data_IF_288871085782
#
_entry.id   IF_288871085782
#
_cell.length_a   1.000
_cell.length_b   1.000
_cell.length_c   1.000
_cell.angle_alpha   90.00
_cell.angle_beta   90.00
_cell.angle_gamma   90.00
#
_symmetry.space_group_name_H-M   'P 1'
#
loop_
_entity.id
_entity.type
_entity.pdbx_description
1 polymer ?
#
# COMPACT_ATOMS: atom_id res chain seq x y z
N UNK A 1 -11.90 8.35 26.05
CA UNK A 1 -11.73 8.71 24.61
C UNK A 1 -13.20 8.33 24.19
N UNK A 2 -13.68 9.78 23.83
CA UNK A 2 -15.54 9.75 23.83
C UNK A 2 -15.65 9.11 22.21
N UNK A 3 -17.07 8.63 22.39
CA UNK A 3 -17.29 7.35 21.64
C UNK A 3 -17.55 8.39 20.23
N UNK A 4 -17.87 9.61 20.15
CA UNK A 4 -18.11 10.42 19.01
C UNK A 4 -16.82 11.15 18.51
N UNK A 5 -16.10 11.05 19.04
CA UNK A 5 -14.74 11.88 18.00
C UNK A 5 -14.36 10.89 16.76
N UNK A 6 -13.73 12.44 16.16
CA UNK A 6 -13.99 12.28 14.59
C UNK A 6 -12.55 12.33 14.24
N UNK A 7 -12.11 11.87 13.02
CA UNK A 7 -10.87 12.34 12.41
C UNK A 7 -11.45 13.49 11.52
N UNK A 8 -10.45 13.94 10.81
CA UNK A 8 -10.53 15.10 9.63
C UNK A 8 -12.15 14.81 8.94
N UNK A 9 -12.29 13.69 8.51
CA UNK A 9 -12.88 13.33 7.16
C UNK A 9 -14.28 12.95 7.73
N UNK A 10 -14.20 13.24 9.14
CA UNK A 10 -15.91 12.83 9.91
C UNK A 10 -16.23 11.88 10.29
N UNK A 11 -15.06 10.32 10.08
CA UNK A 11 -15.41 9.37 10.58
C UNK A 11 -15.17 9.50 12.22
N UNK A 12 -15.97 8.06 12.36
CA UNK A 12 -16.12 7.92 14.24
C UNK A 12 -15.00 6.97 14.49
N UNK A 13 -14.28 7.60 15.19
CA UNK A 13 -12.86 6.90 15.57
C UNK A 13 -13.38 5.80 16.13
N UNK A 14 -14.21 5.60 16.76
CA UNK A 14 -14.92 4.08 18.18
C UNK A 14 -15.07 3.06 16.68
N UNK A 15 -15.79 3.48 15.56
CA UNK A 15 -16.11 2.83 14.43
C UNK A 15 -15.25 2.14 13.57
N UNK A 16 -14.20 3.56 13.47
CA UNK A 16 -12.90 3.30 12.40
C UNK A 16 -11.78 1.75 13.36
N UNK A 17 -11.72 1.96 14.82
CA UNK A 17 -10.95 1.10 15.37
C UNK A 17 -11.54 -0.62 15.53
N UNK A 18 -12.84 -0.66 15.71
CA UNK A 18 -13.67 -1.74 15.34
C UNK A 18 -13.75 -2.01 14.34
N UNK A 19 -13.71 -1.65 12.78
CA UNK A 19 -13.53 -2.16 11.92
C UNK A 19 -12.09 -2.42 11.54
N UNK A 20 -11.29 -1.48 11.84
CA UNK A 20 -9.55 -2.54 11.78
C UNK A 20 -9.31 -3.19 12.45
N UNK A 21 -10.08 -3.63 13.66
CA UNK A 21 -9.92 -5.59 14.58
C UNK A 21 -10.61 -6.24 13.70
N UNK A 22 -11.72 -5.87 13.38
CA UNK A 22 -12.90 -6.86 12.49
C UNK A 22 -12.01 -7.68 11.33
N UNK A 23 -11.56 -6.64 10.34
CA UNK A 23 -10.83 -7.13 8.95
C UNK A 23 -9.61 -7.50 9.02
N UNK A 24 -8.92 -6.86 10.17
CA UNK A 24 -7.20 -7.45 10.64
C UNK A 24 -7.57 -8.69 11.54
N UNK A 25 -9.17 -9.07 11.87
CA UNK A 25 -8.47 -10.75 12.18
C UNK A 25 -9.07 -11.70 11.28
N UNK A 26 -10.05 -11.25 10.24
CA UNK A 26 -10.49 -11.70 9.40
C UNK A 26 -9.22 -11.78 7.91
N UNK A 27 -8.45 -10.75 7.95
CA UNK A 27 -7.19 -10.97 7.44
C UNK A 27 -5.85 -11.00 7.84
N UNK A 28 -5.53 -11.72 8.83
CA UNK A 28 -4.52 -12.25 9.38
C UNK A 28 -4.08 -13.80 8.42
N UNK A 29 -5.50 -14.90 8.85
CA UNK A 29 -4.18 -15.76 8.53
C UNK A 29 -4.17 -15.91 6.71
N UNK A 30 -4.53 -14.91 6.13
CA UNK A 30 -3.80 -14.85 4.80
C UNK A 30 -2.20 -14.29 4.43
N UNK A 31 -1.70 -13.44 5.32
CA UNK A 31 -0.43 -13.60 5.49
C UNK A 31 0.97 -14.48 6.67
N UNK A 32 -0.45 -14.78 7.25
CA UNK A 32 0.22 -15.83 8.77
C UNK A 32 -0.68 -16.67 8.36
N UNK A 33 -0.54 -17.97 7.91
CA UNK A 33 -0.91 -19.30 7.93
C UNK A 33 -1.42 -20.00 6.49
N UNK A 34 -2.04 -19.31 5.75
CA UNK A 34 -2.35 -19.66 4.15
C UNK A 34 -1.11 -19.62 3.53
N UNK A 35 -0.45 -18.19 3.58
CA UNK A 35 0.67 -17.34 3.13
C UNK A 35 2.23 -17.21 4.09
N UNK A 36 2.84 -17.30 3.88
CA UNK A 36 4.02 -16.32 4.91
C UNK A 36 4.17 -15.39 4.60
N UNK A 37 4.00 -13.83 4.80
CA UNK A 37 4.93 -12.66 4.90
C UNK A 37 5.82 -12.63 5.88
N UNK A 38 6.88 -12.44 4.58
CA UNK A 38 8.48 -12.15 5.40
C UNK A 38 8.71 -11.04 5.58
N UNK A 39 9.22 -10.01 6.66
CA UNK A 39 8.54 -8.81 7.05
C UNK A 39 10.37 -8.42 7.01
N UNK A 40 10.81 -7.16 6.83
CA UNK A 40 12.17 -6.97 6.83
C UNK A 40 12.37 -5.20 7.09
N UNK A 41 13.00 -4.95 7.76
CA UNK A 41 13.18 -3.19 8.26
C UNK A 41 11.60 -2.32 9.23
N UNK A 42 11.16 -3.38 9.47
CA UNK A 42 9.59 -3.08 10.32
C UNK A 42 10.39 -2.00 11.74
N UNK A 43 11.28 -1.78 11.79
CA UNK A 43 12.04 -1.12 13.20
C UNK A 43 11.96 0.32 13.12
N UNK A 44 11.81 1.04 11.44
CA UNK A 44 12.05 1.92 10.90
C UNK A 44 11.15 2.61 11.10
N UNK A 45 10.01 1.98 11.22
CA UNK A 45 8.54 3.03 11.65
C UNK A 45 8.38 3.02 13.01
N UNK A 46 9.23 2.47 14.35
CA UNK A 46 8.70 3.01 15.30
C UNK A 46 9.93 4.07 15.75
N UNK A 47 10.44 4.53 14.72
CA UNK A 47 11.30 5.47 14.70
C UNK A 47 10.74 7.04 13.99
N UNK A 48 9.16 6.56 13.60
CA UNK A 48 8.85 7.81 12.41
C UNK A 48 8.07 8.72 13.22
N UNK A 49 7.73 9.86 12.80
CA UNK A 49 6.99 10.89 13.90
C UNK A 49 5.01 10.60 13.87
N UNK A 50 4.64 11.05 14.40
CA UNK A 50 3.17 10.62 14.78
C UNK A 50 2.39 10.73 12.88
N UNK A 51 2.60 11.89 12.65
CA UNK A 51 2.07 12.16 11.47
C UNK A 51 3.02 12.83 10.27
N UNK A 52 2.53 13.13 9.07
CA UNK A 52 3.47 14.06 8.08
C UNK A 52 4.57 12.56 7.58
N UNK A 53 3.62 11.53 7.64
CA UNK A 53 4.63 10.37 6.72
C UNK A 53 4.02 9.94 5.72
N UNK A 54 4.74 10.25 4.83
CA UNK A 54 4.29 9.42 3.39
C UNK A 54 4.82 7.80 2.50
N UNK A 55 3.84 6.96 2.80
CA UNK A 55 4.48 5.55 2.32
C UNK A 55 4.27 5.83 1.02
N UNK A 56 4.98 5.09 0.71
CA UNK A 56 5.10 4.77 -1.39
C UNK A 56 5.91 3.59 -1.96
N UNK A 57 4.71 2.79 -2.48
CA UNK A 57 5.01 1.53 -2.71
C UNK A 57 5.06 1.51 -3.87
N UNK A 58 4.95 0.06 -4.59
CA UNK A 58 5.09 -0.61 -5.44
C UNK A 58 3.30 -1.23 -5.34
N UNK A 59 2.96 -1.75 -6.63
CA UNK A 59 0.92 -1.63 -6.34
C UNK A 59 0.81 -3.35 -7.09
N UNK A 60 0.45 -4.50 -6.00
CA UNK A 60 0.25 -5.39 -6.78
C UNK A 60 -1.39 -6.02 -6.68
N UNK A 61 -1.82 -5.62 -5.63
CA UNK A 61 -3.34 -5.66 -5.61
C UNK A 61 -4.12 -4.70 -4.40
N UNK A 62 -5.86 -4.70 -5.08
CA UNK A 62 -6.12 -3.47 -5.00
C UNK A 62 -6.42 -2.86 -3.36
N UNK A 63 -6.31 -4.13 -2.82
CA UNK A 63 -7.02 -4.52 -1.08
C UNK A 63 -6.08 -4.92 -0.67
N UNK A 64 -5.03 -5.99 -0.96
CA UNK A 64 -4.29 -6.88 -0.17
C UNK A 64 -3.10 -6.08 0.16
N UNK A 65 -2.52 -5.10 -0.28
CA UNK A 65 -1.11 -4.74 -0.22
C UNK A 65 -1.74 -3.29 0.99
N UNK A 66 -2.74 -3.08 0.78
CA UNK A 66 -2.86 -2.00 1.76
C UNK A 66 -2.88 -2.27 3.38
N UNK A 67 -4.00 -3.35 3.13
CA UNK A 67 -4.26 -4.52 4.55
C UNK A 67 -2.80 -5.10 5.14
N UNK A 68 -1.99 -6.04 4.61
CA UNK A 68 -0.70 -6.21 5.08
C UNK A 68 0.34 -5.14 5.44
N UNK A 69 0.22 -3.51 5.09
CA UNK A 69 0.53 -2.45 6.00
C UNK A 69 -0.42 -2.21 6.98
N UNK A 70 -1.58 -2.19 7.30
CA UNK A 70 -1.98 -2.18 8.37
C UNK A 70 -2.22 -3.16 9.11
N UNK A 71 -1.29 -4.19 8.80
CA UNK A 71 -0.94 -5.45 9.78
C UNK A 71 0.51 -5.10 10.21
N UNK A 72 1.40 -4.92 9.34
CA UNK A 72 2.80 -4.76 9.47
C UNK A 72 2.81 -3.83 10.41
N UNK A 73 2.44 -2.44 10.11
CA UNK A 73 2.33 -0.81 10.80
C UNK A 73 1.97 -1.41 12.38
N UNK A 74 0.91 -1.83 12.60
CA UNK A 74 0.30 -1.80 14.02
C UNK A 74 1.15 -3.12 14.74
N UNK A 75 1.59 -3.60 14.02
CA UNK A 75 2.83 -4.89 14.49
C UNK A 75 3.93 -3.97 14.74
N UNK A 76 4.70 -3.28 14.35
CA UNK A 76 5.99 -2.81 14.51
C UNK A 76 5.55 -1.64 15.78
N UNK A 77 4.53 -0.80 15.54
CA UNK A 77 4.02 -0.21 16.78
C UNK A 77 3.78 -0.49 17.93
N UNK A 78 3.07 -1.82 18.34
CA UNK A 78 3.49 -2.84 18.92
C UNK A 78 4.71 -3.60 19.56
N UNK A 79 5.59 -3.00 19.20
CA UNK A 79 7.10 -3.18 19.52
C UNK A 79 7.45 -5.50 19.02
N UNK A 80 7.08 -5.10 17.64
CA UNK A 80 7.19 -6.41 17.17
C UNK A 80 8.00 -6.05 15.95
N UNK A 81 8.94 -6.29 15.95
CA UNK A 81 10.24 -6.59 14.88
C UNK A 81 10.25 -7.51 13.66
N UNK A 82 9.61 -7.26 12.84
CA UNK A 82 9.76 -8.36 11.42
C UNK A 82 8.67 -9.29 11.43
N UNK A 83 7.88 -8.84 12.16
CA UNK A 83 6.55 -10.30 12.91
C UNK A 83 5.42 -9.40 12.82
N UNK A 84 4.23 -9.92 12.29
CA UNK A 84 3.09 -10.33 12.34
C UNK A 84 2.27 -11.26 13.29
N UNK A 85 3.66 -12.14 14.12
CA UNK A 85 3.05 -13.39 15.01
C UNK A 85 1.67 -12.60 16.10
N UNK A 86 0.73 -13.24 16.29
CA UNK A 86 0.17 -12.88 17.52
C UNK A 86 -0.75 -11.80 17.40
N UNK A 87 -1.80 -11.97 17.13
CA UNK A 87 -3.47 -10.49 16.52
C UNK A 87 -2.88 -9.23 17.53
N UNK A 88 -2.77 -9.66 18.84
CA UNK A 88 -3.20 -8.76 19.78
C UNK A 88 -2.52 -7.34 19.57
N UNK A 89 -1.39 -7.19 18.54
CA UNK A 89 -1.44 -5.68 17.82
C UNK A 89 -2.65 -5.20 17.18
N UNK A 90 -3.89 -5.79 17.04
CA UNK A 90 -5.02 -5.18 16.73
C UNK A 90 -5.49 -4.54 17.51
N UNK A 91 -5.01 -4.80 18.96
CA UNK A 91 -6.20 -4.08 20.03
C UNK A 91 -6.41 -2.71 20.19
N UNK A 92 -5.25 -1.90 19.80
CA UNK A 92 -4.75 -0.63 19.78
C UNK A 92 -4.61 -0.16 18.19
N UNK A 93 -5.29 0.09 17.42
CA UNK A 93 -4.67 -0.04 16.07
C UNK A 93 -4.52 1.67 15.95
N UNK A 94 -3.33 1.93 15.02
CA UNK A 94 -3.04 3.49 14.57
C UNK A 94 -4.66 3.63 13.68
N UNK A 95 -4.87 4.77 14.45
CA UNK A 95 -6.22 5.50 13.67
C UNK A 95 -6.14 6.13 12.64
N UNK A 96 -4.91 7.25 13.28
CA UNK A 96 -4.46 8.19 11.81
C UNK A 96 -4.30 7.65 10.56
N UNK A 97 -4.14 6.71 10.24
CA UNK A 97 -3.51 5.91 9.22
C UNK A 97 -4.79 6.28 7.77
N UNK A 98 -4.22 6.23 6.83
CA UNK A 98 -4.76 6.55 6.16
C UNK A 98 -4.41 6.12 4.56
N UNK A 99 -5.15 6.02 3.09
CA UNK A 99 -4.22 5.53 1.81
C UNK A 99 -5.20 5.89 0.36
N UNK A 100 -4.45 6.38 -0.31
CA UNK A 100 -4.97 7.05 -1.38
C UNK A 100 -5.55 6.03 -1.99
N UNK A 101 -6.60 6.32 -2.83
CA UNK A 101 -7.74 5.31 -3.73
C UNK A 101 -7.96 5.99 -4.63
N UNK A 102 -8.47 5.57 -5.86
CA UNK A 102 -9.19 6.08 -6.85
C UNK A 102 -10.75 5.61 -6.47
N UNK A 103 -11.50 6.71 -6.68
CA UNK A 103 -12.92 6.69 -6.09
C UNK A 103 -13.44 5.72 -6.85
N UNK A 104 -13.46 5.51 -7.90
CA UNK A 104 -14.20 4.32 -8.42
C UNK A 104 -13.92 3.33 -8.18
N UNK A 105 -12.71 2.88 -7.59
CA UNK A 105 -12.74 1.29 -6.32
C UNK A 105 -13.33 1.19 -5.45
N UNK A 106 -13.53 2.36 -4.68
CA UNK A 106 -14.10 2.65 -3.75
C UNK A 106 -15.42 2.48 -3.61
N UNK A 107 -16.11 2.94 -4.52
CA UNK A 107 -17.32 2.99 -4.86
C UNK A 107 -18.15 1.86 -5.50
N UNK A 108 -17.25 0.54 -5.94
CA UNK A 108 -17.73 -0.28 -7.21
C UNK A 108 -18.52 -1.81 -6.34
N UNK A 109 -19.23 -1.27 -5.13
CA UNK A 109 -19.71 -2.37 -3.89
C UNK A 109 -19.81 -1.63 -2.17
N UNK A 110 -20.61 -2.63 -1.51
CA UNK A 110 -20.41 -2.56 -0.14
C UNK A 110 -19.19 -2.38 0.75
N UNK A 111 -18.57 -3.63 0.10
CA UNK A 111 -17.47 -3.82 0.32
C UNK A 111 -16.33 -3.13 0.44
N UNK A 112 -16.00 -2.37 -0.68
CA UNK A 112 -15.00 -1.59 -0.72
C UNK A 112 -15.37 -0.26 -0.08
N UNK A 113 -16.60 -0.27 0.29
CA UNK A 113 -17.09 1.66 0.74
C UNK A 113 -16.65 1.50 2.33
N UNK A 114 -17.29 0.05 2.85
CA UNK A 114 -17.04 -0.26 4.12
C UNK A 114 -15.33 -0.41 4.20
N UNK A 115 -14.62 -0.99 3.33
CA UNK A 115 -12.87 -0.51 3.92
C UNK A 115 -12.62 0.94 3.67
N UNK A 116 -13.33 1.62 3.02
CA UNK A 116 -12.95 3.09 2.37
C UNK A 116 -13.12 3.73 4.32
N UNK A 117 -14.01 3.59 4.93
CA UNK A 117 -13.93 4.12 6.11
C UNK A 117 -13.10 3.62 6.42
N UNK A 118 -12.01 2.34 6.84
CA UNK A 118 -10.85 2.59 7.53
C UNK A 118 -9.82 3.60 7.52
N UNK A 119 -9.78 4.27 6.40
CA UNK A 119 -9.00 5.60 5.96
C UNK A 119 -8.16 5.84 4.51
N UNK A 120 -9.73 5.31 3.24
CA UNK A 120 -9.24 5.91 1.97
C UNK A 120 -9.66 7.63 1.65
N UNK A 121 -8.65 7.73 1.69
CA UNK A 121 -8.33 9.33 0.41
C UNK A 121 -9.04 9.00 -0.75
N UNK A 122 -10.16 9.57 -0.96
CA UNK A 122 -10.84 9.42 -2.45
C UNK A 122 -9.91 10.41 -3.98
N UNK A 123 -9.47 9.85 -4.48
CA UNK A 123 -9.07 10.76 -5.53
C UNK A 123 -9.18 10.67 -7.06
N UNK A 124 -9.74 11.12 -7.53
CA UNK A 124 -10.31 11.33 -9.07
C UNK A 124 -9.30 11.18 -10.07
N UNK A 125 -9.19 10.16 -10.67
CA UNK A 125 -8.17 9.62 -11.52
C UNK A 125 -8.32 10.96 -13.10
N UNK A 126 -7.00 11.43 -13.06
CA UNK A 126 -6.70 12.30 -14.78
C UNK A 126 -6.70 11.53 -15.76
N UNK A 127 -6.09 10.41 -15.84
CA UNK A 127 -5.86 9.46 -16.84
C UNK A 127 -6.87 8.27 -17.65
N UNK A 128 -7.63 8.40 -16.27
CA UNK A 128 -8.52 7.03 -16.76
C UNK A 128 -9.75 6.82 -15.84
N UNK A 129 -10.93 6.88 -16.90
CA UNK A 129 -12.37 6.49 -16.23
C UNK A 129 -13.09 5.65 -16.24
N UNK A 130 -13.70 4.59 -15.63
CA UNK A 130 -14.03 3.48 -16.16
C UNK A 130 -13.77 2.60 -17.55
N UNK A 131 -12.35 2.35 -17.33
CA UNK A 131 -11.77 2.11 -18.91
C UNK A 131 -11.07 2.58 -19.60
N UNK A 132 -11.95 3.67 -19.54
CA UNK A 132 -11.63 4.48 -20.97
C UNK A 132 -9.95 6.04 -20.43
N UNK A 133 -9.16 5.86 -21.17
CA UNK A 133 -8.09 7.07 -21.22
C UNK A 133 -9.10 8.62 -21.36
N UNK A 134 -8.88 9.09 -20.50
CA UNK A 134 -9.14 10.92 -20.55
C UNK A 134 -8.23 11.33 -20.04
N UNK A 135 -8.19 12.78 -20.52
CA UNK A 135 -7.54 14.05 -19.64
C UNK A 135 -7.99 15.06 -19.15
N UNK A 136 -7.56 14.74 -17.55
CA UNK A 136 -8.55 15.63 -16.79
C UNK A 136 -7.66 16.45 -16.35
N UNK A 137 -8.08 18.14 -16.07
CA UNK A 137 -6.54 18.65 -14.71
C UNK A 137 -6.88 17.82 -13.42
N UNK A 138 -5.82 18.08 -12.83
CA UNK A 138 -5.64 17.71 -11.22
C UNK A 138 -6.72 18.37 -10.52
N UNK A 139 -7.64 17.61 -9.77
CA UNK A 139 -8.33 18.11 -8.85
C UNK A 139 -7.95 18.81 -7.56
N UNK A 140 -7.80 19.77 -7.54
CA UNK A 140 -6.98 20.71 -6.03
C UNK A 140 -7.77 19.85 -4.88
N UNK A 141 -9.17 19.79 -4.99
CA UNK A 141 -9.20 19.30 -3.51
C UNK A 141 -8.70 17.62 -3.18
N UNK A 142 -8.73 16.97 -4.14
CA UNK A 142 -8.12 15.53 -3.79
C UNK A 142 -6.41 15.82 -3.66
N UNK A 143 -5.23 17.05 -3.76
CA UNK A 143 -4.65 17.02 -2.80
C UNK A 143 -4.84 17.55 -1.30
N UNK A 144 -5.35 18.67 -1.95
CA UNK A 144 -5.89 18.98 -0.32
C UNK A 144 -6.12 18.23 0.87
N UNK A 145 -7.02 17.24 0.47
CA UNK A 145 -6.94 16.09 1.66
C UNK A 145 -6.17 15.06 1.51
N UNK A 146 -4.96 14.96 0.92
CA UNK A 146 -3.87 14.19 1.29
C UNK A 146 -2.99 15.14 1.99
N UNK A 147 -2.90 16.68 2.02
CA UNK A 147 -2.68 17.23 2.59
C UNK A 147 -2.82 17.33 4.62
N UNK A 148 -4.39 17.18 4.24
CA UNK A 148 -5.09 17.17 5.58
C UNK A 148 -5.16 15.58 6.20
N UNK A 149 -4.80 14.57 4.99
CA UNK A 149 -4.47 13.23 6.03
C UNK A 149 -2.64 13.68 6.59
N UNK A 150 -2.07 14.40 5.69
CA UNK A 150 -0.79 14.21 6.20
C UNK A 150 -0.21 15.25 7.45
N UNK A 151 -1.06 15.90 7.72
CA UNK A 151 -0.80 16.42 8.45
C UNK A 151 -1.83 16.16 9.92
N UNK A 152 -2.63 14.46 9.81
CA UNK A 152 -3.32 13.94 11.25
C UNK A 152 -2.48 12.77 10.56
N UNK A 153 -1.91 12.08 10.59
CA UNK A 153 -1.30 11.20 10.28
C UNK A 153 -0.24 10.16 9.36
N UNK A 154 -0.61 9.17 9.27
CA UNK A 154 0.34 8.75 8.30
C UNK A 154 -0.40 8.03 6.99
N UNK A 155 -0.15 8.77 5.66
CA UNK A 155 -0.77 7.96 4.57
C UNK A 155 0.31 7.28 3.42
N UNK A 156 -0.49 6.34 2.97
CA UNK A 156 -0.06 5.50 2.09
C UNK A 156 -0.13 5.57 0.82
N UNK A 157 0.49 5.91 -0.44
CA UNK A 157 0.45 5.81 -1.78
C UNK A 157 0.98 4.87 -2.76
N UNK A 158 0.42 4.61 -3.64
CA UNK A 158 0.82 3.85 -4.86
C UNK A 158 1.43 4.68 -6.12
N UNK A 159 2.78 5.49 -6.19
CA UNK A 159 2.41 6.26 -7.05
C UNK A 159 2.38 6.02 -8.51
N UNK A 160 2.36 5.00 -8.68
CA UNK A 160 1.85 4.11 -10.61
C UNK A 160 0.40 4.17 -10.53
N UNK A 161 -0.29 4.65 -9.86
CA UNK A 161 -1.25 4.37 -9.80
C UNK A 161 -1.94 3.12 -10.71
N UNK A 162 -1.51 2.18 -10.94
CA UNK A 162 -1.68 1.07 -11.20
C UNK A 162 -1.25 -0.26 -10.73
N UNK A 163 -1.97 -1.93 -10.51
CA UNK A 163 -1.38 -2.54 -10.12
C UNK A 163 -0.75 -3.58 -11.38
N UNK A 164 0.02 -3.09 -12.32
CA UNK A 164 0.78 -3.23 -13.43
C UNK A 164 1.71 -3.32 -13.23
N UNK A 165 3.21 -3.77 -12.97
CA UNK A 165 4.66 -3.34 -12.93
C UNK A 165 4.89 -2.57 -14.08
N UNK A 166 6.40 -1.88 -13.66
CA UNK A 166 7.04 -0.90 -14.48
C UNK A 166 6.01 -0.64 -15.18
N UNK A 167 4.88 0.37 -14.79
CA UNK A 167 4.32 1.65 -15.38
C UNK A 167 5.05 3.08 -14.35
N UNK A 168 5.52 3.84 -15.52
CA UNK A 168 5.94 5.40 -14.74
C UNK A 168 4.87 5.77 -13.66
N UNK A 169 5.90 6.09 -13.14
CA UNK A 169 5.02 7.01 -11.62
C UNK A 169 4.64 8.21 -12.60
N UNK A 170 3.50 8.07 -11.70
CA UNK A 170 2.94 9.80 -12.14
C UNK A 170 3.13 11.22 -11.21
N UNK A 171 3.31 12.04 -11.60
CA UNK A 171 4.45 13.15 -10.93
C UNK A 171 3.60 13.79 -10.02
N UNK A 172 1.95 13.40 -9.88
CA UNK A 172 1.41 13.67 -8.80
C UNK A 172 1.96 13.53 -7.31
N UNK A 173 2.62 11.82 -6.89
CA UNK A 173 2.89 12.01 -6.09
C UNK A 173 4.17 12.65 -5.69
N UNK A 174 4.81 13.06 -6.44
CA UNK A 174 6.28 14.19 -6.50
C UNK A 174 5.32 15.36 -6.16
N UNK A 175 4.70 15.99 -6.71
CA UNK A 175 4.08 17.53 -6.60
C UNK A 175 3.19 17.20 -4.96
N UNK A 176 2.81 16.06 -4.53
CA UNK A 176 2.25 15.82 -2.84
C UNK A 176 3.53 16.22 -2.04
N UNK A 177 4.34 15.38 -2.46
CA UNK A 177 5.99 15.63 -1.65
C UNK A 177 6.76 16.79 -1.55
N UNK A 178 7.22 17.99 -2.57
CA UNK A 178 7.15 19.10 -2.67
C UNK A 178 6.33 20.10 -1.58
N UNK A 179 4.96 20.06 -1.84
CA UNK A 179 4.19 21.02 -1.10
C UNK A 179 3.91 20.73 0.04
N UNK A 180 4.16 19.59 0.67
CA UNK A 180 3.74 18.99 2.23
C UNK A 180 4.61 18.48 2.96
N UNK A 181 5.75 17.98 2.35
CA UNK A 181 7.36 17.84 2.76
C UNK A 181 7.35 16.84 3.73
N UNK A 182 6.56 15.86 3.33
CA UNK A 182 6.27 14.56 4.50
C UNK A 182 7.53 13.92 4.28
N UNK A 183 8.06 13.14 5.65
CA UNK A 183 8.73 12.39 5.32
C UNK A 183 8.62 11.28 4.58
N UNK A 184 9.13 10.89 3.84
CA UNK A 184 8.97 9.66 2.50
C UNK A 184 9.42 8.23 2.82
N UNK A 185 8.77 7.31 3.00
CA UNK A 185 9.81 5.70 3.53
C UNK A 185 9.15 5.09 2.32
N UNK A 186 9.86 4.36 1.42
CA UNK A 186 9.55 2.88 0.50
C UNK A 186 9.34 2.27 1.30
N UNK A 187 8.27 1.29 0.71
CA UNK A 187 7.72 0.37 0.87
C UNK A 187 8.04 -0.43 -0.63
N UNK A 188 8.61 -1.96 -0.45
CA UNK A 188 8.62 -3.36 -1.27
C UNK A 188 8.36 -4.22 -1.31
N UNK A 189 7.26 -4.83 -1.76
CA UNK A 189 6.66 -5.94 -1.74
C UNK A 189 6.27 -6.98 -2.86
N UNK A 190 6.33 -7.85 -2.79
CA UNK A 190 6.27 -9.27 -3.44
C UNK A 190 5.46 -10.30 -3.21
N UNK A 191 5.25 -11.22 -3.94
CA UNK A 191 4.01 -12.35 -4.08
C UNK A 191 2.94 -11.96 -3.69
N UNK A 192 2.07 -11.02 -3.76
CA UNK A 192 0.61 -10.96 -3.67
C UNK A 192 0.13 -11.16 -5.03
N UNK A 193 0.70 -10.88 -5.96
CA UNK A 193 0.05 -11.29 -7.97
C UNK A 193 -0.28 -12.78 -7.39
N UNK A 194 0.39 -13.28 -6.75
CA UNK A 194 0.41 -14.91 -6.51
C UNK A 194 -0.01 -15.87 -5.74
N UNK A 195 -0.87 -14.96 -4.61
CA UNK A 195 -0.97 -15.15 -3.24
C UNK A 195 -2.91 -15.08 -3.34
N UNK A 196 -3.22 -13.47 -4.33
CA UNK A 196 -4.61 -13.07 -4.42
C UNK A 196 -4.90 -12.93 -5.57
N UNK A 197 -6.44 -12.91 -6.14
CA UNK A 197 -6.67 -12.15 -7.18
C UNK A 197 -6.80 -10.80 -7.70
N UNK A 198 -6.43 -10.24 -8.30
CA UNK A 198 -6.27 -8.43 -8.49
C UNK A 198 -7.12 -7.53 -7.77
N UNK A 199 -8.14 -8.03 -6.97
CA UNK A 199 -8.68 -7.14 -6.16
C UNK A 199 -7.98 -7.47 -4.64
N UNK A 200 -7.22 -8.69 -4.94
CA UNK A 200 -6.39 -8.96 -2.90
C UNK A 200 -7.90 -9.24 -2.13
N UNK A 201 -8.70 -9.48 -2.38
CA UNK A 201 -10.00 -10.03 -1.61
C UNK A 201 -9.95 -11.60 -1.47
N UNK A 202 -9.55 -12.64 -2.75
CA UNK A 202 -9.70 -13.87 -2.59
C UNK A 202 -8.31 -14.36 -2.80
N UNK A 203 -7.85 -15.92 -2.48
CA UNK A 203 -6.63 -16.16 -2.13
C UNK A 203 -6.89 -16.68 -3.59
N UNK A 204 -6.27 -16.44 -4.52
CA UNK A 204 -5.79 -17.53 -5.30
C UNK A 204 -4.45 -18.59 -5.60
N UNK A 205 -3.56 -18.69 -4.47
CA UNK A 205 -2.78 -19.46 -4.34
C UNK A 205 -2.49 -19.92 -2.66
N UNK A 206 -2.31 -20.99 -2.12
CA UNK A 206 -2.06 -20.83 -0.67
C UNK A 206 -0.20 -21.12 -0.73
N UNK A 207 0.43 -20.92 -0.10
CA UNK A 207 1.61 -21.53 0.62
C UNK A 207 2.96 -20.94 -0.22
N UNK A 208 2.21 -19.54 -0.59
CA UNK A 208 3.17 -18.18 -0.99
C UNK A 208 3.96 -17.23 -0.20
N UNK A 209 5.45 -17.09 -0.34
CA UNK A 209 6.01 -16.87 0.44
C UNK A 209 6.07 -15.00 -0.14
N UNK A 210 5.53 -14.07 0.65
CA UNK A 210 4.91 -12.83 0.55
C UNK A 210 6.45 -12.09 0.96
N UNK A 211 6.99 -10.97 0.43
CA UNK A 211 7.60 -10.20 1.03
C UNK A 211 6.99 -8.57 1.15
N UNK A 212 7.37 -8.17 2.22
CA UNK A 212 7.11 -6.99 2.67
C UNK A 212 8.45 -6.35 3.66
N UNK A 213 9.06 -5.13 2.56
CA UNK A 213 10.37 -4.84 3.27
C UNK A 213 9.83 -2.83 3.39
N UNK A 214 10.48 -2.36 4.47
CA UNK A 214 10.35 -0.88 4.81
C UNK A 214 12.05 -0.27 4.64
N UNK A 215 11.90 0.63 3.79
CA UNK A 215 13.31 1.37 3.16
C UNK A 215 13.43 2.52 4.06
N UNK A 216 14.47 2.80 4.49
CA UNK A 216 14.70 3.68 4.99
C UNK A 216 14.35 4.79 4.47
N UNK A 217 13.90 6.42 5.20
CA UNK A 217 13.54 7.27 4.76
C UNK A 217 14.11 8.53 3.70
N UNK A 218 13.86 8.59 2.79
CA UNK A 218 13.81 9.13 1.27
C UNK A 218 14.52 10.39 2.08
N UNK A 219 15.90 10.60 0.87
CA UNK A 219 16.79 12.06 1.59
C UNK A 219 16.36 12.89 0.10
N UNK A 220 15.37 13.84 0.67
CA UNK A 220 14.84 14.94 -0.71
C UNK A 220 15.16 16.25 -0.68
N UNK A 221 15.76 16.56 -1.32
CA UNK A 221 15.62 18.43 -0.97
C UNK A 221 14.41 18.77 -1.69
N UNK A 222 13.34 19.31 -0.94
CA UNK A 222 12.47 20.06 -1.27
C UNK A 222 12.40 21.38 -1.58
N UNK A 223 13.47 21.68 -1.72
CA UNK A 223 13.50 22.74 -2.24
C UNK A 223 14.04 23.31 -3.88
N UNK A 224 14.93 22.14 -3.99
CA UNK A 224 16.18 22.68 -5.04
C UNK A 224 15.53 21.08 -5.87
N UNK A 225 15.07 19.65 -5.55
CA UNK A 225 15.02 18.91 -6.55
C UNK A 225 13.81 18.86 -7.21
N UNK A 226 13.89 18.94 -8.36
CA UNK A 226 12.97 18.48 -9.48
C UNK A 226 12.31 17.52 -9.55
N UNK A 227 10.52 18.06 -9.93
CA UNK A 227 9.50 16.70 -9.99
C UNK A 227 10.27 15.38 -10.24
N UNK A 228 10.52 15.70 -11.77
CA UNK A 228 11.51 14.93 -12.56
C UNK A 228 12.44 13.83 -11.59
N UNK A 229 13.27 14.67 -10.83
CA UNK A 229 14.35 14.05 -10.06
C UNK A 229 13.44 13.43 -9.05
N UNK A 230 12.47 13.49 -8.13
CA UNK A 230 11.91 13.14 -7.21
C UNK A 230 11.07 11.83 -7.67
N UNK A 231 11.04 12.14 -8.99
CA UNK A 231 10.18 10.60 -9.44
C UNK A 231 10.90 9.67 -9.74
N UNK A 232 12.07 9.85 -10.10
CA UNK A 232 13.19 8.85 -10.21
C UNK A 232 13.88 7.98 -9.41
N UNK A 233 13.47 9.35 -8.56
CA UNK A 233 14.13 8.69 -6.78
C UNK A 233 12.73 7.42 -6.34
N UNK A 234 11.98 7.96 -6.71
CA UNK A 234 10.89 6.95 -6.09
C UNK A 234 10.61 5.87 -7.07
N UNK A 235 11.10 5.74 -7.97
CA UNK A 235 11.34 4.33 -9.07
C UNK A 235 11.75 3.63 -8.48
N UNK A 236 13.63 4.08 -8.20
CA UNK A 236 14.44 3.55 -7.80
C UNK A 236 14.18 2.59 -5.87
N UNK A 237 13.67 3.43 -5.85
CA UNK A 237 13.22 3.37 -3.73
C UNK A 237 11.67 2.20 -3.81
N UNK A 238 11.01 2.45 -4.91
CA UNK A 238 10.16 1.00 -4.74
C UNK A 238 9.96 0.01 -6.07
N UNK A 239 11.51 -0.10 -6.33
CA UNK A 239 11.95 -1.44 -7.11
C UNK A 239 11.51 -1.02 -8.65
N UNK A 240 10.76 -0.22 -8.95
CA UNK A 240 9.57 0.12 -10.76
C UNK A 240 10.94 0.12 -11.06
N UNK A 241 12.14 0.81 -10.93
CA UNK A 241 12.64 1.59 -12.36
C UNK A 241 13.24 0.50 -13.28
N UNK A 242 13.55 0.64 -14.51
CA UNK A 242 13.43 -0.61 -15.58
C UNK A 242 14.99 -1.22 -15.31
N UNK A 243 15.87 -1.09 -14.74
CA UNK A 243 17.35 -1.30 -14.09
C UNK A 243 17.09 -2.84 -12.96
N UNK A 244 15.62 -2.61 -12.71
CA UNK A 244 14.89 -3.97 -11.65
C UNK A 244 14.57 -4.64 -12.32
N UNK A 245 14.21 -4.87 -13.84
CA UNK A 245 13.77 -5.98 -14.68
C UNK A 245 15.36 -7.12 -14.73
N UNK A 246 14.66 -7.83 -14.36
CA UNK A 246 15.26 -9.13 -14.67
C UNK A 246 14.89 -10.14 -15.53
N UNK A 247 15.79 -10.05 -16.65
CA UNK A 247 15.61 -10.89 -17.70
C UNK A 247 15.51 -11.99 -17.51
N UNK A 248 14.89 -12.78 -17.08
CA UNK A 248 14.44 -14.51 -17.21
C UNK A 248 14.90 -14.78 -18.61
N UNK A 249 16.02 -15.44 -18.41
CA UNK A 249 16.53 -16.42 -19.81
C UNK A 249 15.13 -17.45 -20.25
N UNK A 250 14.97 -18.02 -21.44
CA UNK A 250 14.05 -18.41 -22.16
C UNK A 250 13.64 -19.62 -21.30
N UNK A 251 15.25 -20.39 -21.70
CA UNK A 251 15.46 -21.61 -20.97
C UNK A 251 14.84 -21.60 -19.51
N UNK A 252 15.23 -21.07 -18.72
CA UNK A 252 14.35 -20.85 -17.36
C UNK A 252 12.56 -20.83 -17.39
N UNK A 253 12.36 -20.17 -18.32
CA UNK A 253 10.46 -20.03 -18.15
C UNK A 253 10.49 -21.76 -18.60
N UNK A 254 11.08 -22.01 -19.78
CA UNK A 254 10.83 -23.50 -20.70
C UNK A 254 10.83 -24.49 -19.49
N UNK A 255 11.53 -24.89 -18.58
CA UNK A 255 12.40 -25.45 -17.73
C UNK A 255 10.92 -25.77 -16.65
N UNK A 256 10.34 -24.56 -15.95
CA UNK A 256 9.47 -24.15 -14.91
C UNK A 256 7.95 -24.26 -15.30
N UNK A 257 7.77 -24.30 -16.88
CA UNK A 257 6.88 -24.51 -17.53
C UNK A 257 6.84 -26.18 -17.75
N UNK A 258 7.89 -26.68 -17.98
CA UNK A 258 7.35 -28.41 -17.68
C UNK A 258 7.63 -28.85 -16.39
N UNK A 259 8.09 -28.25 -14.95
CA UNK A 259 7.98 -28.12 -14.34
C UNK A 259 6.60 -28.59 -13.32
N UNK A 260 6.10 -27.19 -13.78
CA UNK A 260 4.61 -27.19 -13.84
C UNK A 260 4.13 -27.90 -14.45
N UNK A 261 3.79 -28.98 -15.72
CA UNK A 261 3.23 -29.37 -16.25
C UNK A 261 3.13 -30.92 -15.41
N UNK A 262 4.78 -31.05 -15.29
CA UNK A 262 4.31 -33.07 -14.33
C UNK A 262 3.82 -32.39 -13.27
N UNK A 263 3.94 -31.48 -12.42
CA UNK A 263 3.38 -31.13 -11.03
C UNK A 263 1.38 -31.24 -11.21
N UNK A 264 1.07 -30.88 -12.46
CA UNK A 264 -0.47 -31.46 -12.72
C UNK A 264 -1.03 -32.63 -12.98
N UNK A 265 0.18 -33.52 -13.42
CA UNK A 265 -0.15 -34.97 -13.45
C UNK A 265 -0.11 -36.06 -12.00
N UNK A 266 0.07 -35.70 -11.38
CA UNK A 266 0.93 -36.23 -9.68
C UNK A 266 -0.50 -35.87 -8.59
N UNK A 267 -1.88 -35.36 -8.99
CA UNK A 267 -2.89 -35.15 -8.21
C UNK A 267 -4.14 -35.51 -8.93
#
# INVERSE_FOLDING_TARGET
>A
MGIFKKNPFGHILFLKRWLIRIAGAMTHRRYRGFNELQIVGSEILTNLPDRNVLFVSNHQTYFADVVSMFHVFNASLSGRTDSIKNIGYLWDPKLNLYYVAAGETMKAGLLPRILAYAGAITVSRTWREKGKEIDRQVNLKDTENIGIALDDGWVITFPQGTTKPWKPIRKGTAHIIKNYKPIVVPIVIDGFRRSFDKKGLRIKKRGILQSFEVKEPLVIDYENDSVEKIVEQLEYAIEQHPSFLKVIPTEEIEAEEELNKKRKWEY
#
